data_IF_744676036011
#
_entry.id   IF_744676036011
#
_cell.length_a   1.000
_cell.length_b   1.000
_cell.length_c   1.000
_cell.angle_alpha   90.00
_cell.angle_beta   90.00
_cell.angle_gamma   90.00
#
_symmetry.space_group_name_H-M   'P 1'
#
loop_
_entity.id
_entity.type
_entity.pdbx_description
1 polymer ?
#
# COMPACT_ATOMS: atom_id res chain seq x y z
N UNK A 1 18.94 46.15 19.43
CA UNK A 1 18.93 46.55 17.62
C UNK A 1 17.53 45.84 17.16
N UNK A 2 16.38 45.90 17.10
CA UNK A 2 15.23 45.44 17.06
C UNK A 2 14.98 45.19 14.68
N UNK A 3 14.41 44.40 15.12
CA UNK A 3 13.68 44.06 13.12
C UNK A 3 12.87 42.99 13.36
N UNK A 4 11.63 43.87 13.15
CA UNK A 4 10.32 42.87 12.84
C UNK A 4 9.65 43.62 12.06
N UNK A 5 9.60 42.34 10.79
CA UNK A 5 8.72 42.65 9.91
C UNK A 5 7.35 42.18 10.13
N UNK A 6 7.03 43.60 9.68
CA UNK A 6 5.51 44.13 9.65
C UNK A 6 4.86 43.76 8.61
N UNK A 7 4.38 42.42 7.87
CA UNK A 7 2.84 42.23 6.91
C UNK A 7 1.87 42.96 7.25
N UNK A 8 1.78 44.46 6.69
CA UNK A 8 0.38 45.35 6.45
C UNK A 8 -0.49 44.95 4.80
N UNK A 9 -1.22 44.30 4.69
CA UNK A 9 -2.62 45.13 4.66
C UNK A 9 -3.11 44.78 3.36
N UNK A 10 -4.30 44.09 3.35
CA UNK A 10 -5.07 44.24 1.86
C UNK A 10 -6.83 43.57 2.75
N UNK A 11 -7.14 44.74 3.13
CA UNK A 11 -9.02 44.60 3.11
C UNK A 11 -9.72 45.29 1.53
N UNK A 12 -10.51 44.47 1.22
CA UNK A 12 -11.75 44.18 0.55
C UNK A 12 -13.01 43.92 0.92
N UNK A 13 -14.04 44.25 1.96
CA UNK A 13 -15.06 45.03 1.59
C UNK A 13 -15.48 44.44 0.19
N UNK A 14 -16.92 43.74 0.93
CA UNK A 14 -18.34 44.09 0.78
C UNK A 14 -18.92 43.79 -0.88
N UNK A 15 -20.33 42.60 -0.82
CA UNK A 15 -21.05 42.73 -1.67
C UNK A 15 -21.74 41.38 -0.94
N UNK A 16 -22.73 41.57 -0.18
CA UNK A 16 -23.77 41.59 0.14
C UNK A 16 -24.70 41.86 -1.30
N UNK A 17 -25.12 40.31 -1.22
CA UNK A 17 -26.52 40.21 -1.99
C UNK A 17 -27.55 39.11 -1.88
N UNK A 18 -28.40 39.73 -0.77
CA UNK A 18 -29.60 38.72 -0.93
C UNK A 18 -30.08 38.80 -1.80
N UNK A 19 -30.87 37.64 -2.32
CA UNK A 19 -32.15 37.77 -2.78
C UNK A 19 -33.07 36.39 -2.37
N UNK A 20 -34.35 36.86 -2.12
CA UNK A 20 -35.12 36.42 -1.22
C UNK A 20 -36.26 35.75 -2.39
N UNK A 21 -37.03 34.59 -2.18
CA UNK A 21 -37.82 34.27 -2.64
C UNK A 21 -38.68 33.73 -4.20
N UNK A 22 -38.58 32.70 -4.59
CA UNK A 22 -40.16 32.71 -5.04
C UNK A 22 -40.69 30.99 -4.87
N UNK A 23 -41.97 30.97 -4.16
CA UNK A 23 -42.35 29.93 -3.69
C UNK A 23 -43.67 30.06 -4.93
N UNK A 24 -43.51 28.43 -5.18
CA UNK A 24 -45.19 27.73 -5.21
C UNK A 24 -45.37 26.38 -5.39
N UNK A 25 -46.37 26.04 -4.81
CA UNK A 25 -46.31 24.30 -4.63
C UNK A 25 -47.43 23.22 -5.57
N UNK A 26 -47.54 22.17 -5.52
CA UNK A 26 -48.72 21.18 -5.71
C UNK A 26 -48.07 20.06 -4.95
N UNK A 27 -48.49 19.78 -3.88
CA UNK A 27 -49.77 18.77 -4.02
C UNK A 27 -49.26 17.01 -4.28
N UNK A 28 -49.73 16.04 -4.06
CA UNK A 28 -49.85 15.02 -2.99
C UNK A 28 -49.97 13.56 -3.13
N UNK A 29 -49.77 13.02 -1.96
CA UNK A 29 -50.49 11.60 -1.79
C UNK A 29 -49.72 10.85 -1.12
N UNK A 30 -49.88 11.32 0.49
CA UNK A 30 -50.40 10.14 1.33
C UNK A 30 -50.60 8.59 0.51
N UNK A 31 -49.80 8.02 1.78
CA UNK A 31 -50.33 6.42 2.04
C UNK A 31 -50.00 6.72 3.67
N UNK A 32 -51.47 6.54 4.17
CA UNK A 32 -51.40 6.31 6.00
C UNK A 32 -50.16 4.59 6.36
N UNK A 33 -49.63 5.25 7.17
CA UNK A 33 -49.48 4.07 8.22
C UNK A 33 -50.61 3.97 9.66
N UNK A 34 -51.11 2.97 9.84
CA UNK A 34 -51.43 2.78 11.02
C UNK A 34 -50.81 2.17 12.24
N UNK A 35 -50.76 2.44 13.44
CA UNK A 35 -50.04 2.67 14.87
C UNK A 35 -49.96 1.07 15.46
N UNK A 36 -49.23 0.68 15.78
CA UNK A 36 -49.05 -0.21 16.75
C UNK A 36 -49.79 -0.57 18.08
N UNK A 37 -50.23 -1.08 18.52
CA UNK A 37 -49.84 -1.87 20.31
C UNK A 37 -49.49 -2.34 20.73
N UNK A 38 -48.96 -2.24 21.63
CA UNK A 38 -48.01 -2.79 22.88
C UNK A 38 -48.70 -4.06 23.32
N UNK A 39 -48.22 -5.39 23.49
CA UNK A 39 -48.17 -6.45 24.63
C UNK A 39 -47.15 -7.53 25.04
N UNK A 40 -46.76 -7.79 26.06
CA UNK A 40 -45.49 -8.53 26.25
C UNK A 40 -46.32 -10.36 26.53
N UNK A 41 -45.23 -10.75 25.19
CA UNK A 41 -45.26 -11.99 26.19
C UNK A 41 -43.64 -12.69 25.78
N UNK A 42 -42.68 -13.18 26.99
CA UNK A 42 -41.46 -13.57 27.19
C UNK A 42 -41.56 -14.78 26.06
N UNK A 43 -40.81 -15.08 25.29
CA UNK A 43 -40.35 -16.41 24.57
C UNK A 43 -38.95 -16.66 24.68
N UNK A 44 -38.07 -17.39 25.33
CA UNK A 44 -36.39 -17.67 25.41
C UNK A 44 -36.47 -18.91 23.98
N UNK A 45 -35.55 -18.14 22.97
CA UNK A 45 -35.20 -18.44 21.91
C UNK A 45 -33.64 -18.24 22.04
N UNK A 46 -33.35 -19.98 22.24
CA UNK A 46 -31.81 -20.26 22.72
C UNK A 46 -30.82 -19.73 20.79
N UNK A 47 -30.05 -18.50 21.07
CA UNK A 47 -29.68 -18.57 20.23
C UNK A 47 -28.24 -19.89 19.73
N UNK A 48 -28.84 -20.08 18.60
CA UNK A 48 -28.01 -21.16 17.81
C UNK A 48 -26.30 -20.58 17.27
N UNK A 49 -25.23 -20.82 18.26
CA UNK A 49 -23.75 -20.82 18.26
C UNK A 49 -23.49 -21.20 17.24
N UNK A 50 -23.11 -20.83 15.59
CA UNK A 50 -22.85 -21.67 14.94
C UNK A 50 -21.12 -22.20 15.23
N UNK A 51 -21.05 -23.01 14.93
CA UNK A 51 -19.11 -23.53 14.79
C UNK A 51 -18.49 -22.50 14.20
N UNK A 52 -17.49 -22.21 15.02
CA UNK A 52 -16.62 -21.22 14.50
C UNK A 52 -15.35 -22.36 13.16
N UNK A 53 -15.03 -22.05 12.01
CA UNK A 53 -14.22 -22.62 11.30
C UNK A 53 -13.07 -22.02 12.08
N UNK A 54 -12.57 -23.15 12.19
CA UNK A 54 -10.80 -23.20 12.15
C UNK A 54 -10.19 -22.59 11.26
N UNK A 55 -9.36 -21.72 11.72
CA UNK A 55 -8.29 -21.43 10.47
C UNK A 55 -7.44 -22.45 10.50
N UNK A 56 -8.10 -22.10 9.08
CA UNK A 56 -7.09 -23.18 7.72
C UNK A 56 -5.56 -22.53 7.72
N UNK A 57 -4.75 -23.40 8.01
CA UNK A 57 -2.94 -23.00 7.58
C UNK A 57 -2.78 -22.95 6.73
N UNK A 58 -2.09 -22.03 5.94
CA UNK A 58 -1.81 -21.54 4.89
C UNK A 58 -0.48 -22.41 4.38
N UNK A 59 -0.24 -23.12 3.48
CA UNK A 59 0.81 -23.86 2.90
C UNK A 59 2.17 -23.72 3.18
N UNK A 60 2.96 -24.32 3.57
CA UNK A 60 4.36 -24.30 3.63
C UNK A 60 4.88 -23.51 2.28
N UNK A 61 5.35 -21.98 2.31
CA UNK A 61 6.24 -21.66 1.47
C UNK A 61 7.17 -22.65 1.14
N UNK A 62 7.43 -23.07 0.09
CA UNK A 62 8.63 -23.85 -0.21
C UNK A 62 9.80 -23.05 -0.40
N UNK A 63 10.90 -23.51 0.31
CA UNK A 63 12.57 -22.54 0.05
C UNK A 63 12.75 -22.73 -1.12
N UNK A 64 12.95 -21.79 -1.61
CA UNK A 64 13.23 -21.00 -3.40
C UNK A 64 14.48 -20.99 -3.29
N UNK A 65 15.39 -21.52 -3.64
CA UNK A 65 16.85 -21.11 -3.57
C UNK A 65 17.56 -20.20 -4.52
N UNK A 66 17.53 -18.81 -4.31
CA UNK A 66 18.04 -17.95 -4.72
C UNK A 66 18.72 -18.03 -6.08
N UNK A 67 18.49 -18.00 -7.57
CA UNK A 67 19.40 -17.95 -8.34
C UNK A 67 20.01 -16.46 -8.47
N UNK A 68 21.43 -16.80 -8.99
CA UNK A 68 22.45 -15.93 -8.92
C UNK A 68 21.58 -14.51 -9.54
N UNK A 69 21.63 -13.78 -9.35
CA UNK A 69 21.11 -12.04 -9.37
C UNK A 69 22.32 -11.98 -11.15
N UNK A 70 21.80 -12.02 -12.24
CA UNK A 70 22.23 -11.50 -13.00
C UNK A 70 22.49 -10.05 -13.31
N UNK A 71 23.37 -9.16 -12.34
CA UNK A 71 23.24 -7.56 -12.29
C UNK A 71 24.30 -7.53 -13.55
N UNK A 72 23.57 -6.15 -14.65
CA UNK A 72 24.66 -5.55 -15.59
C UNK A 72 24.48 -3.91 -15.12
N UNK A 73 25.89 -3.47 -14.85
CA UNK A 73 25.48 -2.39 -14.78
C UNK A 73 24.57 -1.82 -13.53
N UNK A 74 23.65 -0.70 -13.41
CA UNK A 74 23.02 -0.45 -12.83
C UNK A 74 21.50 -1.04 -12.37
N UNK A 75 21.59 -2.37 -13.21
CA UNK A 75 20.32 -3.12 -13.04
C UNK A 75 20.49 -4.65 -13.71
N UNK A 76 19.37 -5.23 -12.95
CA UNK A 76 18.76 -6.29 -13.35
C UNK A 76 17.79 -6.78 -14.90
N UNK A 77 18.59 -7.05 -16.29
CA UNK A 77 17.80 -6.85 -17.33
C UNK A 77 16.69 -7.55 -17.35
N UNK A 78 16.74 -8.89 -17.07
CA UNK A 78 15.71 -9.84 -17.27
C UNK A 78 15.21 -10.29 -15.84
N UNK A 79 14.00 -10.94 -15.79
CA UNK A 79 13.39 -11.37 -14.68
C UNK A 79 14.57 -12.78 -14.37
N UNK A 80 14.35 -13.34 -13.05
CA UNK A 80 14.75 -13.75 -12.59
C UNK A 80 14.26 -15.72 -13.44
N UNK A 81 15.00 -16.95 -14.09
CA UNK A 81 14.84 -17.50 -14.79
C UNK A 81 12.99 -18.65 -13.93
N UNK A 82 12.63 -18.45 -14.49
CA UNK A 82 11.18 -18.87 -14.43
C UNK A 82 10.35 -18.08 -13.22
N UNK A 83 10.16 -17.25 -13.58
CA UNK A 83 9.41 -15.96 -13.42
C UNK A 83 8.20 -15.92 -14.85
N UNK A 84 6.91 -15.59 -14.66
CA UNK A 84 6.07 -14.70 -15.49
C UNK A 84 6.26 -13.73 -15.43
N UNK A 85 5.84 -13.06 -16.52
CA UNK A 85 5.57 -11.35 -16.49
C UNK A 85 4.96 -11.23 -15.32
N UNK A 86 5.46 -9.56 -14.72
CA UNK A 86 4.84 -9.42 -13.42
C UNK A 86 3.28 -9.09 -13.22
N UNK A 87 2.40 -9.08 -12.42
CA UNK A 87 0.87 -8.40 -12.12
C UNK A 87 1.48 -7.03 -11.27
N UNK A 88 0.37 -6.09 -11.67
CA UNK A 88 0.65 -5.11 -10.83
C UNK A 88 -0.46 -5.16 -9.70
N UNK A 89 -1.45 -5.55 -9.48
CA UNK A 89 -2.65 -5.75 -8.66
C UNK A 89 -1.98 -6.49 -7.39
N UNK A 90 -0.91 -7.74 -7.36
CA UNK A 90 -0.19 -8.59 -7.44
C UNK A 90 0.83 -7.83 -6.45
N UNK A 91 1.53 -7.39 -7.13
CA UNK A 91 2.40 -6.10 -6.89
C UNK A 91 2.01 -5.47 -5.43
N UNK A 92 1.07 -4.22 -5.89
CA UNK A 92 0.39 -3.13 -4.84
C UNK A 92 0.24 -3.95 -3.58
N UNK A 93 -0.59 -5.06 -3.59
CA UNK A 93 -0.55 -5.74 -2.62
C UNK A 93 0.62 -6.48 -1.49
N UNK A 94 1.77 -6.90 -2.18
CA UNK A 94 2.96 -6.84 -1.73
C UNK A 94 3.51 -5.27 -0.98
N UNK A 95 3.49 -4.96 -1.87
CA UNK A 95 3.94 -3.34 -1.15
C UNK A 95 2.84 -3.34 0.15
N UNK A 96 1.29 -3.18 -0.15
CA UNK A 96 0.88 -2.74 0.93
C UNK A 96 1.04 -3.34 2.24
N UNK A 97 1.28 -4.79 2.14
CA UNK A 97 1.02 -5.71 3.04
C UNK A 97 2.51 -5.77 4.32
N UNK A 98 2.14 -5.54 5.37
CA UNK A 98 3.03 -5.13 6.53
C UNK A 98 3.27 -6.01 7.64
N UNK A 99 3.30 -7.93 6.73
CA UNK A 99 3.96 -8.72 6.91
C UNK A 99 4.81 -9.42 5.71
N UNK A 100 5.05 -8.81 4.48
CA UNK A 100 5.61 -9.75 3.35
C UNK A 100 6.42 -8.88 2.74
N UNK A 101 5.79 -7.88 2.33
CA UNK A 101 6.88 -6.26 1.57
C UNK A 101 7.31 -5.68 2.68
N UNK A 102 6.38 -5.03 3.48
CA UNK A 102 7.27 -4.38 4.47
C UNK A 102 7.41 -2.81 4.15
N UNK A 103 7.26 -3.05 2.95
CA UNK A 103 7.56 -1.33 2.11
C UNK A 103 6.82 -0.02 2.72
N UNK A 104 5.64 0.05 3.48
CA UNK A 104 5.08 0.61 4.16
C UNK A 104 5.49 1.34 5.44
N UNK A 105 6.61 0.15 5.73
CA UNK A 105 6.95 1.05 7.26
C UNK A 105 8.10 2.21 6.97
N UNK A 106 9.18 2.29 5.48
CA UNK A 106 9.91 3.10 5.27
C UNK A 106 9.06 4.42 4.70
N UNK A 107 8.28 3.68 3.48
CA UNK A 107 8.18 4.48 2.24
C UNK A 107 7.09 4.91 2.31
N UNK A 108 6.20 6.51 1.91
CA UNK A 108 5.07 6.58 1.69
C UNK A 108 4.49 5.98 -0.13
N UNK A 109 3.34 5.85 -0.46
CA UNK A 109 2.80 5.76 -1.33
C UNK A 109 1.15 6.15 -2.18
N UNK A 110 1.10 5.55 -3.01
CA UNK A 110 -0.23 5.99 -3.67
C UNK A 110 -1.24 4.53 -2.90
N UNK A 111 -0.96 4.57 -1.84
CA UNK A 111 -2.25 3.34 -0.95
C UNK A 111 -3.38 3.96 0.18
N UNK A 112 -4.35 4.79 -0.24
CA UNK A 112 -4.95 5.61 0.63
C UNK A 112 -5.61 4.85 2.26
N UNK A 113 -5.89 3.18 1.32
CA UNK A 113 -6.64 2.47 2.46
C UNK A 113 -5.28 1.59 3.64
N UNK A 114 -4.37 2.29 3.21
CA UNK A 114 -3.05 2.29 4.76
C UNK A 114 -2.78 3.10 4.89
N UNK A 115 -3.33 3.63 6.28
CA UNK A 115 -2.87 5.03 6.82
C UNK A 115 -1.74 5.13 7.43
N UNK A 116 -0.74 4.10 7.57
CA UNK A 116 0.19 4.52 8.33
C UNK A 116 1.67 3.82 7.67
N UNK A 117 2.00 4.82 7.12
CA UNK A 117 3.24 5.00 6.54
C UNK A 117 4.61 5.63 6.60
N UNK A 118 5.21 4.88 6.59
CA UNK A 118 7.11 5.40 7.03
C UNK A 118 7.41 6.76 5.92
N UNK A 119 7.96 7.26 6.71
CA UNK A 119 8.71 8.92 5.86
C UNK A 119 10.53 8.59 5.60
N UNK A 120 11.39 7.14 6.28
CA UNK A 120 12.41 7.40 6.28
C UNK A 120 13.12 6.65 4.95
N UNK A 121 12.29 6.60 4.05
CA UNK A 121 12.75 6.46 2.69
C UNK A 121 11.74 7.28 1.93
N UNK A 122 12.22 7.69 0.26
CA UNK A 122 11.43 8.11 -0.46
C UNK A 122 10.53 8.14 -1.07
N UNK A 123 9.28 8.65 -1.19
CA UNK A 123 7.71 8.32 -1.93
C UNK A 123 8.27 7.42 -3.01
N UNK A 124 7.25 6.42 -2.88
CA UNK A 124 6.77 5.21 -4.32
C UNK A 124 6.25 5.56 -5.66
N UNK A 125 5.31 7.27 -5.36
CA UNK A 125 4.77 8.02 -6.54
C UNK A 125 6.26 8.21 -7.32
N UNK A 126 5.69 8.25 -8.53
CA UNK A 126 6.48 8.15 -9.89
C UNK A 126 8.14 7.27 -9.59
N UNK A 127 7.65 6.63 -8.94
CA UNK A 127 8.95 5.38 -9.22
C UNK A 127 9.19 4.83 -10.48
N UNK A 128 8.12 5.22 -11.03
CA UNK A 128 7.91 4.46 -12.82
C UNK A 128 8.21 5.59 -13.63
N UNK A 129 8.79 6.84 -13.39
CA UNK A 129 9.49 7.68 -14.05
C UNK A 129 10.93 7.81 -14.09
N UNK A 130 11.31 7.76 -12.57
CA UNK A 130 12.73 7.51 -12.16
C UNK A 130 13.10 6.45 -12.64
N UNK A 131 12.82 5.16 -12.63
CA UNK A 131 13.70 4.43 -12.63
C UNK A 131 13.15 3.09 -13.94
N UNK A 132 14.08 2.80 -14.75
CA UNK A 132 13.51 1.92 -15.81
C UNK A 132 13.30 -0.13 -14.94
N UNK A 133 12.46 -0.98 -15.53
CA UNK A 133 11.98 -2.37 -14.89
C UNK A 133 13.67 -2.85 -14.16
N UNK A 134 15.20 -3.06 -14.72
CA UNK A 134 16.15 -3.37 -14.42
C UNK A 134 16.72 -2.68 -13.27
N UNK A 135 16.51 -1.23 -13.38
CA UNK A 135 16.93 -0.77 -12.02
C UNK A 135 15.95 -0.95 -10.86
N UNK A 136 14.34 -0.91 -11.04
CA UNK A 136 13.72 -1.67 -10.18
C UNK A 136 14.28 -2.55 -9.65
N UNK A 137 14.13 -3.59 -10.57
CA UNK A 137 14.66 -5.18 -10.09
C UNK A 137 15.88 -5.31 -8.90
N UNK A 138 16.87 -4.18 -9.46
CA UNK A 138 18.39 -4.37 -8.69
C UNK A 138 18.24 -3.64 -7.49
N UNK A 139 17.12 -2.71 -7.36
CA UNK A 139 16.57 -1.99 -6.11
C UNK A 139 16.49 -2.64 -4.83
N UNK A 140 15.20 -4.02 -5.11
CA UNK A 140 13.74 -4.79 -4.82
C UNK A 140 15.18 -6.15 -3.83
N UNK A 141 15.74 -6.47 -5.37
CA UNK A 141 16.38 -7.81 -4.88
C UNK A 141 17.40 -7.16 -4.26
N UNK A 142 18.45 -6.73 -4.32
CA UNK A 142 19.82 -6.19 -3.68
C UNK A 142 19.79 -4.86 -3.61
N UNK A 143 19.43 -3.81 -2.91
CA UNK A 143 19.77 -2.61 -2.97
C UNK A 143 21.13 -2.07 -2.14
N UNK A 144 21.67 -3.02 -1.70
CA UNK A 144 23.05 -3.38 -0.82
C UNK A 144 24.26 -3.12 -1.86
N UNK A 145 23.65 -3.19 -2.85
CA UNK A 145 24.71 -2.86 -4.63
C UNK A 145 24.50 -1.48 -4.96
N UNK A 146 23.12 -0.86 -4.61
CA UNK A 146 23.37 0.38 -5.05
C UNK A 146 23.85 1.76 -3.62
N UNK A 147 23.31 1.31 -2.61
CA UNK A 147 23.93 1.80 -1.34
C UNK A 147 24.33 0.43 -0.63
N UNK A 148 25.71 0.59 -0.18
CA UNK A 148 26.09 -0.35 0.76
C UNK A 148 25.55 -0.12 2.19
N UNK A 149 25.24 0.91 2.66
CA UNK A 149 24.67 1.83 4.00
C UNK A 149 22.94 1.51 4.13
N UNK A 150 22.56 1.24 2.96
CA UNK A 150 21.12 1.19 2.39
C UNK A 150 20.26 0.87 3.99
N UNK A 151 19.37 1.70 4.62
CA UNK A 151 18.45 0.86 5.81
C UNK A 151 17.57 -0.65 4.86
N UNK A 152 16.91 -0.11 3.38
CA UNK A 152 16.24 -0.96 2.50
C UNK A 152 16.29 -2.06 2.64
N UNK A 153 15.96 -3.23 3.05
CA UNK A 153 16.55 -4.89 3.25
C UNK A 153 16.32 -5.38 1.41
N UNK A 154 17.54 -6.06 1.43
CA UNK A 154 17.42 -6.97 0.22
C UNK A 154 16.31 -8.07 0.57
N UNK A 155 15.39 -8.08 -0.20
CA UNK A 155 14.67 -9.20 -0.78
C UNK A 155 14.41 -10.02 -1.55
N UNK A 156 15.96 -10.47 -2.40
CA UNK A 156 16.15 -12.33 -3.05
C UNK A 156 18.15 -11.95 -2.39
N UNK A 157 18.17 -11.67 -1.48
CA UNK A 157 19.67 -12.68 -0.89
C UNK A 157 19.67 -12.68 -0.16
N UNK A 158 20.81 -14.24 -0.45
CA UNK A 158 20.85 -15.08 0.90
C UNK A 158 22.10 -15.38 1.55
N UNK A 159 23.18 -14.08 0.74
CA UNK A 159 24.36 -14.67 0.86
C UNK A 159 25.00 -13.72 1.93
N UNK A 160 26.06 -13.51 2.55
CA UNK A 160 26.58 -12.09 2.98
C UNK A 160 25.53 -11.80 4.17
N UNK A 161 25.05 -12.66 4.95
CA UNK A 161 23.87 -12.21 5.87
C UNK A 161 24.59 -12.23 7.26
N UNK A 162 24.48 -12.07 8.22
CA UNK A 162 24.73 -12.10 9.42
C UNK A 162 23.31 -12.57 10.64
N UNK A 163 23.96 -13.42 11.33
CA UNK A 163 23.06 -14.06 12.69
C UNK A 163 21.72 -14.25 11.86
N UNK A 164 21.54 -15.10 11.34
CA UNK A 164 20.42 -15.57 10.22
C UNK A 164 19.73 -16.51 11.35
N UNK A 165 18.04 -16.18 11.45
CA UNK A 165 17.70 -17.29 12.15
C UNK A 165 17.42 -18.45 11.79
N UNK A 166 17.52 -19.71 12.09
CA UNK A 166 17.51 -21.25 10.93
C UNK A 166 16.60 -21.07 10.48
N UNK A 167 15.03 -20.51 10.54
CA UNK A 167 14.37 -20.99 10.23
C UNK A 167 14.39 -20.06 8.50
N UNK A 168 15.23 -19.39 8.65
CA UNK A 168 15.39 -18.45 7.32
C UNK A 168 16.30 -18.54 6.71
N UNK A 169 17.49 -19.39 6.86
CA UNK A 169 18.79 -19.82 6.06
C UNK A 169 18.28 -19.89 4.95
N UNK A 170 19.12 -19.62 4.06
CA UNK A 170 18.80 -20.02 2.50
C UNK A 170 17.87 -19.49 1.89
N UNK A 171 16.83 -18.67 2.35
CA UNK A 171 15.52 -18.26 1.90
C UNK A 171 15.46 -16.71 1.52
N UNK A 172 14.50 -16.46 0.23
CA UNK A 172 14.69 -14.91 0.22
C UNK A 172 13.69 -14.54 0.91
N UNK A 173 13.45 -13.32 1.23
CA UNK A 173 12.12 -11.98 2.14
C UNK A 173 10.93 -12.47 0.19
N UNK A 174 11.45 -12.22 -0.49
CA UNK A 174 10.51 -12.32 -1.26
C UNK A 174 10.81 -13.17 -2.99
N UNK A 175 9.87 -14.28 -3.04
CA UNK A 175 9.81 -14.90 -4.51
C UNK A 175 10.60 -14.10 -5.74
N UNK A 176 11.13 -14.74 -6.73
CA UNK A 176 11.44 -14.57 -8.07
C UNK A 176 10.35 -13.45 -8.60
N UNK A 177 9.15 -14.33 -8.68
CA UNK A 177 7.62 -13.95 -8.77
C UNK A 177 6.99 -12.50 -8.22
N UNK A 178 7.23 -12.82 -7.07
CA UNK A 178 6.75 -11.66 -6.09
C UNK A 178 7.80 -10.47 -6.79
N UNK A 179 8.72 -10.26 -7.11
CA UNK A 179 9.94 -8.77 -6.99
C UNK A 179 9.06 -8.80 -8.62
N UNK A 180 9.14 -9.34 -9.62
CA UNK A 180 8.02 -9.29 -10.89
C UNK A 180 7.05 -8.39 -10.53
N UNK A 181 6.20 -9.01 -9.70
CA UNK A 181 4.92 -8.79 -9.52
C UNK A 181 5.04 -6.95 -8.97
N UNK A 182 6.12 -6.67 -7.96
CA UNK A 182 6.44 -5.78 -7.31
C UNK A 182 6.75 -4.38 -8.09
N UNK A 183 7.82 -5.01 -9.07
CA UNK A 183 8.23 -4.32 -10.10
C UNK A 183 7.22 -3.52 -11.08
N UNK A 184 6.37 -4.67 -11.38
CA UNK A 184 5.40 -4.25 -12.40
C UNK A 184 4.84 -2.93 -12.06
N UNK A 185 4.07 -3.33 -10.79
CA UNK A 185 3.22 -2.31 -10.07
C UNK A 185 3.97 -0.93 -9.84
N UNK A 186 5.15 -1.03 -9.65
CA UNK A 186 6.08 0.24 -9.41
C UNK A 186 6.07 1.10 -10.96
N UNK A 187 6.17 0.37 -11.37
CA UNK A 187 6.38 0.81 -13.21
C UNK A 187 4.97 1.51 -13.57
N UNK A 188 3.64 0.96 -13.34
CA UNK A 188 2.84 2.31 -13.44
C UNK A 188 2.46 3.61 -12.41
N UNK A 189 3.78 3.65 -11.75
CA UNK A 189 3.70 4.97 -10.92
C UNK A 189 4.14 5.88 -11.37
N UNK A 190 3.63 6.36 -12.29
CA UNK A 190 4.28 7.64 -13.22
C UNK A 190 3.83 9.07 -12.62
N UNK A 191 2.73 9.00 -12.01
CA UNK A 191 2.75 10.43 -11.05
C UNK A 191 3.82 11.16 -10.18
N UNK A 192 4.00 11.90 -9.50
CA UNK A 192 5.06 12.50 -8.63
C UNK A 192 3.95 13.37 -7.91
N UNK A 193 2.44 13.32 -8.28
CA UNK A 193 1.42 14.29 -6.99
C UNK A 193 1.38 13.44 -5.79
N UNK A 194 1.79 14.25 -4.85
CA UNK A 194 1.44 13.59 -3.66
C UNK A 194 -0.14 13.53 -3.46
#
# INVERSE_FOLDING_TARGET
MAGRGRWRGGRSAIALFLNLATLSPIAAALHAAPAAPASAASALASAAVSPSAAPTEPPPVAAVSAAVLAVTGDGIPQPSPGAAPGDAARGRAIVANRQVGLCLLCHTGPIPEERFQGNLATDLRGAGQRWTAAQLRLRIADASRINPDTIMPSYYKTEGLNRVAAAHQNKTILTAQQIEDVVAWLQTLKDTTP
#
